data_IF_067256546692
#
_entry.id   IF_067256546692
#
_cell.length_a   1.000
_cell.length_b   1.000
_cell.length_c   1.000
_cell.angle_alpha   90.00
_cell.angle_beta   90.00
_cell.angle_gamma   90.00
#
_symmetry.space_group_name_H-M   'P 1'
#
loop_
_entity.id
_entity.type
_entity.pdbx_description
1 polymer ?
#
# COMPACT_ATOMS: atom_id res chain seq x y z
N UNK A 1 24.60 -17.24 5.11
CA UNK A 1 23.04 -17.98 5.04
C UNK A 1 22.31 -17.19 3.63
N UNK A 2 22.18 -18.02 2.88
CA UNK A 2 21.33 -17.00 1.91
C UNK A 2 19.87 -16.19 2.04
N UNK A 3 19.44 -15.42 1.89
CA UNK A 3 18.33 -14.72 2.09
C UNK A 3 17.13 -15.88 1.68
N UNK A 4 17.27 -16.72 0.77
CA UNK A 4 15.91 -17.69 0.50
C UNK A 4 15.90 -18.45 1.64
N UNK A 5 16.74 -19.47 2.36
CA UNK A 5 16.75 -19.97 3.64
C UNK A 5 16.38 -19.50 4.38
N UNK A 6 16.44 -18.00 4.80
CA UNK A 6 15.28 -17.25 5.66
C UNK A 6 14.02 -17.20 5.49
N UNK A 7 13.53 -16.99 3.86
CA UNK A 7 12.13 -16.60 3.93
C UNK A 7 11.12 -17.84 3.72
N UNK A 8 10.06 -17.42 4.58
CA UNK A 8 8.65 -18.44 4.57
C UNK A 8 8.67 -18.80 3.32
N UNK A 9 8.36 -20.28 3.23
CA UNK A 9 7.65 -21.10 2.61
C UNK A 9 6.70 -20.03 1.61
N UNK A 10 5.89 -20.11 1.47
CA UNK A 10 5.14 -19.14 0.32
C UNK A 10 6.13 -18.33 -0.09
N UNK A 11 6.96 -17.63 0.07
CA UNK A 11 7.78 -16.47 -0.99
C UNK A 11 8.71 -17.42 -1.56
N UNK A 12 9.24 -18.35 -0.76
CA UNK A 12 10.58 -19.82 -1.35
C UNK A 12 9.73 -20.34 -2.76
N UNK A 13 8.16 -20.59 -2.31
CA UNK A 13 7.64 -21.60 -3.59
C UNK A 13 7.12 -20.28 -4.84
N UNK A 14 6.86 -18.85 -4.15
CA UNK A 14 6.52 -18.09 -5.22
C UNK A 14 8.18 -18.02 -6.54
N UNK A 15 9.05 -17.51 -5.21
CA UNK A 15 10.85 -17.71 -6.08
C UNK A 15 10.71 -18.65 -7.27
N UNK A 16 10.72 -19.78 -6.41
CA UNK A 16 11.40 -21.14 -6.83
C UNK A 16 10.55 -21.61 -8.06
N UNK A 17 9.23 -21.47 -8.30
CA UNK A 17 8.57 -21.73 -8.98
C UNK A 17 7.83 -20.51 -10.54
N UNK A 18 8.38 -21.21 -11.57
CA UNK A 18 7.63 -19.68 -12.78
C UNK A 18 6.33 -19.43 -12.37
N UNK A 19 6.00 -18.21 -12.89
CA UNK A 19 4.80 -17.73 -12.46
C UNK A 19 3.66 -18.67 -14.00
N UNK A 20 2.46 -18.75 -13.69
CA UNK A 20 1.81 -19.18 -14.61
C UNK A 20 2.09 -18.49 -16.27
N UNK A 21 3.06 -18.67 -16.89
CA UNK A 21 2.84 -17.72 -18.24
C UNK A 21 3.70 -18.48 -19.19
N UNK A 22 4.45 -19.31 -18.98
CA UNK A 22 5.36 -20.54 -19.96
C UNK A 22 4.47 -21.38 -20.68
N UNK A 23 4.52 -21.92 -22.02
CA UNK A 23 3.68 -22.79 -22.62
C UNK A 23 4.80 -23.91 -22.19
N UNK A 24 4.20 -24.90 -21.70
CA UNK A 24 5.14 -26.50 -21.80
C UNK A 24 4.32 -27.35 -20.59
N UNK A 25 4.82 -28.16 -20.37
CA UNK A 25 4.06 -29.63 -19.31
C UNK A 25 3.24 -29.70 -18.44
N UNK A 26 3.80 -28.80 -17.95
CA UNK A 26 3.65 -28.41 -16.38
C UNK A 26 2.14 -27.36 -16.13
N UNK A 27 1.86 -26.71 -17.50
CA UNK A 27 0.74 -25.93 -18.00
C UNK A 27 -0.22 -26.85 -17.90
N UNK A 28 -0.39 -28.20 -19.05
CA UNK A 28 -1.09 -29.08 -19.49
C UNK A 28 -1.17 -29.90 -17.94
N UNK A 29 -0.47 -30.18 -16.98
CA UNK A 29 -0.81 -30.97 -15.76
C UNK A 29 -1.28 -30.17 -14.70
N UNK A 30 -1.50 -28.89 -14.81
CA UNK A 30 -2.36 -27.95 -14.14
C UNK A 30 -3.69 -27.98 -14.48
N UNK A 31 -4.03 -27.75 -15.69
CA UNK A 31 -4.80 -28.01 -16.54
C UNK A 31 -5.67 -29.24 -15.98
N UNK A 32 -5.34 -30.65 -16.54
CA UNK A 32 -5.58 -31.60 -16.28
C UNK A 32 -5.68 -31.79 -14.28
N UNK A 33 -5.00 -31.74 -13.38
CA UNK A 33 -5.31 -31.73 -12.31
C UNK A 33 -6.84 -31.11 -12.15
N UNK A 34 -6.87 -29.71 -12.13
CA UNK A 34 -8.07 -28.53 -11.87
C UNK A 34 -8.85 -28.79 -12.60
N UNK A 35 -8.79 -29.86 -14.20
CA UNK A 35 -10.23 -30.43 -14.41
C UNK A 35 -10.81 -31.76 -13.68
N UNK A 36 -9.89 -32.25 -13.21
CA UNK A 36 -9.87 -33.41 -12.74
C UNK A 36 -10.79 -33.00 -11.17
N UNK A 37 -10.28 -31.80 -10.61
CA UNK A 37 -10.89 -31.47 -9.12
C UNK A 37 -12.19 -31.20 -9.43
N UNK A 38 -12.82 -30.57 -10.37
CA UNK A 38 -14.07 -30.39 -10.61
C UNK A 38 -14.94 -31.05 -11.60
N UNK A 39 -14.47 -32.43 -11.85
CA UNK A 39 -14.89 -33.34 -11.93
C UNK A 39 -15.40 -33.48 -13.51
N UNK A 40 -14.81 -32.58 -14.72
CA UNK A 40 -14.70 -32.18 -16.02
C UNK A 40 -13.90 -33.69 -16.45
N UNK A 41 -14.45 -34.39 -17.76
CA UNK A 41 -14.29 -35.16 -18.45
C UNK A 41 -13.96 -35.05 -19.63
N UNK A 42 -12.86 -34.87 -20.57
CA UNK A 42 -13.05 -34.79 -21.95
C UNK A 42 -13.11 -36.04 -22.67
N UNK A 43 -14.13 -36.04 -23.47
CA UNK A 43 -13.52 -37.53 -24.24
C UNK A 43 -12.84 -37.54 -25.36
N UNK A 44 -11.79 -37.55 -25.37
CA UNK A 44 -9.93 -37.55 -25.61
C UNK A 44 -10.33 -39.09 -27.15
N UNK A 45 -11.53 -39.80 -26.83
CA UNK A 45 -11.48 -40.85 -27.84
C UNK A 45 -11.99 -40.22 -29.13
N UNK A 46 -12.57 -39.39 -29.14
CA UNK A 46 -13.27 -38.75 -30.53
C UNK A 46 -12.19 -37.47 -30.75
N UNK A 47 -12.53 -36.92 -32.09
CA UNK A 47 -11.67 -35.87 -32.63
C UNK A 47 -12.05 -34.83 -32.36
N UNK A 48 -13.65 -34.48 -32.39
CA UNK A 48 -14.90 -33.65 -31.41
C UNK A 48 -13.36 -33.65 -30.34
N UNK A 49 -13.95 -34.16 -29.12
CA UNK A 49 -13.15 -34.04 -27.58
C UNK A 49 -12.13 -33.73 -27.77
N UNK A 50 -10.96 -33.77 -28.41
CA UNK A 50 -9.62 -33.31 -28.16
C UNK A 50 -9.89 -31.97 -28.92
N UNK A 51 -10.19 -31.88 -29.63
CA UNK A 51 -10.63 -30.21 -30.23
C UNK A 51 -11.47 -29.56 -29.06
N UNK A 52 -12.09 -30.11 -28.61
CA UNK A 52 -13.17 -29.29 -27.54
C UNK A 52 -12.00 -29.02 -25.94
N UNK A 53 -11.20 -30.02 -25.86
CA UNK A 53 -10.19 -30.20 -24.80
C UNK A 53 -9.09 -28.79 -24.46
N UNK A 54 -8.49 -29.31 -26.39
CA UNK A 54 -7.69 -28.12 -26.59
C UNK A 54 -8.35 -26.84 -26.41
N UNK A 55 -9.16 -26.54 -27.67
CA UNK A 55 -10.20 -25.15 -26.67
C UNK A 55 -10.12 -24.55 -25.94
N UNK A 56 -10.86 -25.21 -25.11
CA UNK A 56 -11.53 -25.17 -23.62
C UNK A 56 -9.95 -25.18 -22.43
N UNK A 57 -9.40 -25.88 -23.04
CA UNK A 57 -8.22 -26.00 -21.91
C UNK A 57 -7.00 -24.54 -22.20
N UNK A 58 -6.53 -24.00 -23.87
CA UNK A 58 -6.17 -23.02 -24.16
C UNK A 58 -7.07 -21.52 -23.79
N UNK A 59 -8.29 -21.70 -23.42
CA UNK A 59 -8.83 -20.30 -22.97
C UNK A 59 -8.91 -20.28 -20.96
N UNK A 60 -9.04 -21.48 -21.15
CA UNK A 60 -8.48 -20.99 -19.53
C UNK A 60 -7.23 -21.45 -18.87
N UNK A 61 -6.10 -21.72 -19.12
CA UNK A 61 -4.98 -21.86 -19.21
C UNK A 61 -4.74 -20.05 -19.89
N UNK A 62 -5.31 -19.39 -20.56
CA UNK A 62 -4.92 -17.79 -21.06
C UNK A 62 -5.18 -17.47 -19.91
N UNK A 63 -6.88 -17.25 -19.74
CA UNK A 63 -6.89 -16.86 -18.86
C UNK A 63 -6.85 -16.84 -17.00
N UNK A 64 -5.93 -17.95 -17.11
CA UNK A 64 -5.29 -17.94 -15.57
C UNK A 64 -4.10 -17.02 -15.22
N UNK A 65 -3.44 -17.01 -17.07
CA UNK A 65 -2.24 -16.02 -17.15
C UNK A 65 -2.01 -14.80 -16.51
N UNK A 66 -3.35 -14.49 -16.22
CA UNK A 66 -3.89 -12.71 -15.39
C UNK A 66 -3.43 -12.83 -14.25
N UNK A 67 -3.56 -13.63 -13.73
CA UNK A 67 -3.28 -13.89 -12.26
C UNK A 67 -2.14 -13.77 -11.43
N UNK A 68 -0.77 -13.74 -12.08
CA UNK A 68 0.85 -14.02 -11.70
C UNK A 68 0.54 -14.64 -10.70
N UNK A 69 -0.14 -16.31 -10.80
CA UNK A 69 -0.31 -16.78 -9.72
C UNK A 69 0.88 -18.16 -10.27
N UNK A 70 1.74 -19.23 -9.71
CA UNK A 70 2.46 -20.59 -9.99
C UNK A 70 1.31 -21.38 -10.24
N UNK A 71 1.74 -22.30 -11.50
CA UNK A 71 0.62 -23.57 -11.11
C UNK A 71 0.22 -24.28 -10.40
N UNK A 72 1.02 -24.37 -9.23
CA UNK A 72 0.44 -24.69 -7.55
C UNK A 72 0.07 -23.99 -7.01
N UNK A 73 -0.10 -22.67 -6.88
CA UNK A 73 -0.92 -21.85 -6.23
C UNK A 73 -2.51 -21.81 -7.14
N UNK A 74 -2.50 -21.98 -8.22
CA UNK A 74 -3.26 -22.07 -9.06
C UNK A 74 -4.46 -23.67 -8.71
N UNK A 75 -3.75 -24.91 -8.12
CA UNK A 75 -4.35 -25.68 -7.64
C UNK A 75 -4.46 -25.41 -6.43
N UNK A 76 -3.64 -25.02 -5.50
CA UNK A 76 -4.28 -24.82 -3.81
C UNK A 76 -5.07 -23.92 -4.02
N UNK A 77 -5.97 -22.91 -4.75
CA UNK A 77 -6.50 -22.00 -4.59
C UNK A 77 -7.60 -22.91 -5.08
N UNK A 78 -7.99 -23.78 -6.25
CA UNK A 78 -9.01 -24.45 -6.44
C UNK A 78 -9.41 -25.64 -5.36
N UNK A 79 -8.21 -25.83 -4.26
CA UNK A 79 -8.22 -26.71 -3.48
C UNK A 79 -9.33 -26.57 -2.12
N UNK A 80 -8.43 -25.06 -1.62
CA UNK A 80 -9.32 -24.17 -1.09
C UNK A 80 -10.75 -23.99 -1.04
N UNK A 81 -10.73 -23.91 -2.57
CA UNK A 81 -12.07 -23.10 -3.17
C UNK A 81 -13.05 -24.70 -2.69
N UNK A 82 -12.55 -25.96 -2.45
CA UNK A 82 -13.64 -26.79 -2.02
C UNK A 82 -13.70 -27.05 -0.95
N UNK A 83 -12.57 -27.10 -0.38
CA UNK A 83 -12.71 -26.92 0.89
C UNK A 83 -13.67 -26.42 1.88
N UNK A 84 -14.16 -25.31 1.06
CA UNK A 84 -14.92 -23.93 1.42
C UNK A 84 -14.10 -22.66 2.65
N UNK A 85 -13.09 -23.20 2.41
CA UNK A 85 -12.29 -21.74 3.02
C UNK A 85 -12.57 -20.18 2.52
N UNK A 86 -12.96 -20.27 1.02
CA UNK A 86 -14.33 -19.32 0.48
C UNK A 86 -15.39 -19.36 0.59
N UNK A 87 -16.66 -19.33 1.48
CA UNK A 87 -17.63 -19.86 1.60
C UNK A 87 -18.56 -19.35 0.41
N UNK A 88 -18.34 -17.80 0.11
CA UNK A 88 -19.32 -17.38 -1.13
C UNK A 88 -18.78 -17.87 -2.35
N UNK A 89 -17.89 -18.75 -2.87
CA UNK A 89 -17.42 -19.45 -3.92
C UNK A 89 -18.23 -20.47 -4.37
N UNK A 90 -19.49 -20.12 -5.17
CA UNK A 90 -19.88 -21.62 -5.78
C UNK A 90 -19.22 -22.47 -6.99
N UNK A 91 -18.13 -23.41 -6.63
CA UNK A 91 -17.91 -24.22 -7.19
C UNK A 91 -18.34 -25.40 -8.31
N UNK A 92 -19.00 -25.03 -9.62
CA UNK A 92 -18.98 -26.16 -10.52
C UNK A 92 -18.77 -27.06 -11.02
N UNK A 93 -19.42 -28.06 -11.64
CA UNK A 93 -18.33 -29.30 -12.38
C UNK A 93 -17.89 -28.46 -14.07
N UNK A 94 -17.10 -27.70 -14.17
CA UNK A 94 -16.71 -26.92 -15.14
C UNK A 94 -15.79 -25.91 -15.36
N UNK A 95 -15.45 -25.49 -16.39
CA UNK A 95 -13.91 -24.65 -16.52
C UNK A 95 -14.60 -23.31 -16.87
N UNK A 96 -15.33 -22.62 -15.82
CA UNK A 96 -16.00 -21.78 -16.10
C UNK A 96 -15.14 -20.46 -15.89
N UNK A 97 -14.67 -19.69 -16.92
CA UNK A 97 -13.71 -18.49 -16.34
C UNK A 97 -14.24 -17.69 -15.38
N UNK A 98 -15.67 -17.67 -14.92
CA UNK A 98 -16.15 -16.53 -14.20
C UNK A 98 -16.17 -17.40 -12.61
N UNK A 99 -16.06 -18.23 -12.80
CA UNK A 99 -15.93 -19.09 -11.41
C UNK A 99 -14.49 -19.27 -10.75
N UNK A 100 -13.53 -19.27 -12.14
CA UNK A 100 -12.25 -19.59 -11.65
C UNK A 100 -11.60 -18.03 -11.47
N UNK A 101 -11.73 -17.08 -11.65
CA UNK A 101 -11.65 -15.56 -11.58
C UNK A 101 -12.05 -15.46 -10.32
N UNK A 102 -13.06 -15.89 -9.80
CA UNK A 102 -13.58 -15.78 -8.20
C UNK A 102 -12.65 -16.20 -7.62
N UNK A 103 -11.75 -17.88 -7.70
CA UNK A 103 -11.26 -18.49 -6.88
C UNK A 103 -10.10 -18.28 -7.15
N UNK A 104 -9.40 -17.38 -8.18
CA UNK A 104 -7.85 -16.71 -8.56
C UNK A 104 -7.93 -15.28 -7.60
N UNK A 105 -8.96 -14.86 -7.64
CA UNK A 105 -8.69 -13.83 -7.18
C UNK A 105 -9.01 -13.57 -5.42
N UNK A 106 -9.65 -14.68 -4.80
CA UNK A 106 -9.34 -15.14 -3.68
C UNK A 106 -8.78 -15.65 -2.64
N UNK A 107 -8.08 -16.27 -3.56
CA UNK A 107 -6.57 -16.28 -3.27
C UNK A 107 -5.32 -15.67 -3.55
N UNK A 108 -5.48 -14.73 -4.24
CA UNK A 108 -4.49 -13.31 -3.98
C UNK A 108 -4.96 -12.99 -3.15
N UNK A 109 -6.18 -12.43 -2.83
CA UNK A 109 -6.67 -11.91 -1.60
C UNK A 109 -6.09 -12.34 0.06
N UNK A 110 -5.90 -13.38 -0.12
CA UNK A 110 -5.52 -14.48 0.88
C UNK A 110 -4.30 -14.45 1.14
N UNK A 111 -3.44 -14.64 0.39
CA UNK A 111 -1.84 -14.60 -0.35
C UNK A 111 -1.38 -13.20 0.32
N UNK A 112 -1.95 -11.97 0.04
CA UNK A 112 -1.41 -10.50 0.24
C UNK A 112 -2.24 -10.16 1.35
N UNK A 113 -3.17 -11.01 2.04
CA UNK A 113 -3.34 -10.59 3.53
C UNK A 113 -2.78 -11.81 4.53
N UNK A 114 -1.90 -12.25 4.01
CA UNK A 114 -0.60 -13.39 4.80
C UNK A 114 0.08 -12.78 5.42
N UNK A 115 0.62 -12.68 6.92
CA UNK A 115 1.16 -12.04 7.49
C UNK A 115 2.82 -12.27 7.42
N UNK A 116 3.17 -13.85 6.64
CA UNK A 116 4.04 -14.46 6.11
C UNK A 116 4.50 -14.13 4.69
N UNK A 117 3.77 -13.90 4.02
CA UNK A 117 3.98 -13.07 2.71
C UNK A 117 4.31 -11.67 2.88
N UNK A 118 3.67 -11.12 3.62
CA UNK A 118 3.98 -10.00 3.74
C UNK A 118 5.91 -9.70 4.44
N UNK A 119 6.01 -10.25 5.79
CA UNK A 119 7.26 -10.35 6.70
C UNK A 119 8.36 -10.57 4.81
N UNK A 120 7.90 -11.48 4.23
CA UNK A 120 9.00 -12.56 3.47
C UNK A 120 8.87 -10.93 2.23
N UNK A 121 8.17 -10.46 1.47
CA UNK A 121 8.41 -9.56 0.54
C UNK A 121 9.22 -8.44 1.22
N UNK A 122 9.04 -7.68 2.68
CA UNK A 122 9.65 -6.83 3.39
C UNK A 122 11.39 -7.06 3.44
N UNK A 123 11.44 -8.60 3.60
CA UNK A 123 13.08 -9.03 3.55
C UNK A 123 13.12 -8.87 2.37
N UNK A 124 13.04 -9.23 1.52
CA UNK A 124 13.61 -9.22 0.30
C UNK A 124 13.58 -7.74 -0.22
N UNK A 125 12.93 -6.97 0.00
CA UNK A 125 12.72 -5.57 -0.49
C UNK A 125 13.93 -5.03 0.32
N UNK A 126 14.36 -5.60 1.58
CA UNK A 126 15.09 -4.50 2.53
C UNK A 126 16.49 -5.29 2.09
N UNK A 127 16.70 -6.17 1.52
CA UNK A 127 18.16 -6.60 1.10
C UNK A 127 18.43 -6.53 0.01
N UNK A 128 17.58 -6.28 -1.39
CA UNK A 128 17.43 -5.79 -2.57
C UNK A 128 17.72 -3.91 -2.38
N UNK A 129 17.26 -3.28 -1.41
CA UNK A 129 17.11 -2.27 -1.09
C UNK A 129 18.17 -1.81 0.36
N UNK A 130 19.37 -2.09 0.56
CA UNK A 130 19.89 -2.24 1.96
C UNK A 130 19.53 -0.41 1.77
N UNK A 131 18.96 -0.41 3.22
CA UNK A 131 19.16 0.73 3.95
C UNK A 131 20.90 1.32 3.95
N UNK A 132 20.85 2.29 3.60
CA UNK A 132 22.59 2.87 4.01
C UNK A 132 22.13 3.41 5.33
N UNK A 133 22.94 2.38 6.67
CA UNK A 133 22.86 3.11 8.02
C UNK A 133 24.10 3.93 7.67
N UNK A 134 23.48 5.06 7.46
CA UNK A 134 23.97 6.82 7.97
C UNK A 134 24.80 6.37 9.54
N UNK A 135 26.16 6.78 9.14
CA UNK A 135 26.29 6.65 10.61
C UNK A 135 26.26 7.62 11.89
N UNK A 136 25.66 7.55 12.74
CA UNK A 136 25.85 8.53 13.68
C UNK A 136 26.17 10.15 13.96
N UNK A 137 27.17 10.09 13.15
CA UNK A 137 28.20 11.31 13.40
C UNK A 137 27.80 12.12 11.64
N UNK A 138 27.11 11.29 10.58
CA UNK A 138 26.55 11.80 9.18
C UNK A 138 24.93 12.21 10.05
N UNK A 139 24.63 11.31 10.77
CA UNK A 139 22.88 12.25 11.05
C UNK A 139 23.29 12.91 11.47
N UNK A 140 24.39 13.16 12.81
CA UNK A 140 24.14 14.68 13.55
C UNK A 140 24.95 15.45 12.19
N UNK A 141 25.84 15.53 11.79
CA UNK A 141 25.96 16.46 10.88
C UNK A 141 25.04 17.09 9.64
N UNK A 142 24.44 16.26 9.38
CA UNK A 142 22.96 16.79 8.39
C UNK A 142 21.69 17.36 9.18
N UNK A 143 21.56 16.89 10.26
CA UNK A 143 20.98 17.46 11.32
C UNK A 143 21.21 18.97 11.81
N UNK A 144 22.55 18.87 11.93
CA UNK A 144 23.39 20.15 12.28
C UNK A 144 23.17 21.31 11.26
N UNK A 145 23.32 20.78 9.96
CA UNK A 145 22.62 21.29 8.30
C UNK A 145 21.78 21.84 8.67
N UNK A 146 21.28 21.15 8.68
CA UNK A 146 19.45 21.46 8.87
C UNK A 146 18.74 22.93 9.58
N UNK A 147 19.14 22.60 10.90
CA UNK A 147 19.57 23.75 11.78
C UNK A 147 19.94 24.78 11.17
N UNK A 148 20.77 24.70 11.03
CA UNK A 148 21.51 26.14 10.43
C UNK A 148 20.71 26.79 9.44
N UNK A 149 20.86 25.66 8.25
CA UNK A 149 19.63 26.10 7.07
C UNK A 149 18.22 26.91 8.06
N UNK A 150 17.68 25.98 8.58
CA UNK A 150 16.65 26.88 9.14
C UNK A 150 16.40 27.93 9.56
N UNK A 151 17.66 28.42 10.65
CA UNK A 151 18.38 29.68 11.43
C UNK A 151 18.26 30.65 10.21
N UNK A 152 19.03 30.42 9.38
CA UNK A 152 19.42 31.37 8.40
C UNK A 152 18.17 31.76 7.33
N UNK A 153 17.42 30.78 7.28
CA UNK A 153 16.14 31.37 6.56
C UNK A 153 14.68 32.29 7.27
N UNK A 154 14.98 32.14 8.79
CA UNK A 154 14.76 32.65 9.77
C UNK A 154 14.94 34.05 9.72
N UNK A 155 16.54 34.40 9.65
CA UNK A 155 16.78 35.49 9.32
C UNK A 155 16.28 36.19 8.70
N UNK A 156 16.07 35.40 7.02
CA UNK A 156 15.99 35.83 5.55
C UNK A 156 14.52 36.22 5.33
N UNK A 157 13.91 35.74 6.82
CA UNK A 157 12.22 35.96 6.84
C UNK A 157 11.89 35.06 5.07
N UNK A 158 12.30 33.61 5.33
CA UNK A 158 12.18 33.04 4.20
C UNK A 158 11.32 31.84 4.85
N UNK A 159 9.98 31.04 3.87
CA UNK A 159 9.80 30.19 4.42
C UNK A 159 10.43 28.92 4.30
N UNK A 160 10.19 27.99 5.53
CA UNK A 160 10.92 26.71 5.91
C UNK A 160 10.21 25.49 6.07
N UNK A 161 9.88 24.96 5.15
CA UNK A 161 8.89 23.36 5.30
C UNK A 161 9.67 22.21 5.97
N UNK A 162 10.46 21.89 6.49
CA UNK A 162 10.64 21.13 7.25
C UNK A 162 11.48 21.79 8.98
N UNK A 163 10.78 23.01 8.90
CA UNK A 163 10.95 23.31 10.55
C UNK A 163 10.47 22.39 11.57
N UNK A 164 9.15 21.76 11.35
CA UNK A 164 8.47 21.06 12.35
C UNK A 164 9.21 19.29 12.62
N UNK A 165 10.79 19.12 11.35
CA UNK A 165 11.16 18.24 11.87
C UNK A 165 12.18 18.68 13.84
N UNK A 166 11.87 19.83 13.98
CA UNK A 166 12.67 19.98 15.33
C UNK A 166 11.86 20.38 16.38
N UNK A 167 10.22 20.25 15.88
CA UNK A 167 9.12 20.35 16.83
C UNK A 167 9.18 19.31 18.20
N UNK A 168 9.43 18.38 18.10
CA UNK A 168 9.27 17.11 19.35
C UNK A 168 10.58 17.47 20.51
N UNK A 169 11.47 17.88 19.73
CA UNK A 169 12.75 18.39 20.61
C UNK A 169 12.63 19.67 21.61
N UNK A 170 11.87 20.93 20.62
CA UNK A 170 11.59 21.61 21.14
C UNK A 170 10.51 22.23 22.17
N UNK A 171 9.44 21.43 22.35
CA UNK A 171 8.59 20.74 22.63
C UNK A 171 8.89 19.99 23.98
N UNK A 172 9.78 18.89 23.75
CA UNK A 172 10.25 18.28 25.49
C UNK A 172 11.31 19.49 25.92
N UNK A 173 12.21 20.19 25.37
CA UNK A 173 12.34 21.37 26.07
C UNK A 173 11.56 22.58 26.85
N UNK A 174 9.95 22.38 26.43
CA UNK A 174 9.14 22.79 26.97
C UNK A 174 9.17 24.74 27.08
N UNK A 175 9.53 24.27 25.03
CA UNK A 175 9.30 26.28 24.44
C UNK A 175 7.60 26.04 23.82
N UNK A 176 7.25 25.17 24.13
CA UNK A 176 5.55 25.46 23.59
C UNK A 176 4.81 25.19 25.01
N UNK A 177 4.99 25.24 26.51
CA UNK A 177 4.86 24.75 27.56
C UNK A 177 3.57 25.46 27.51
N UNK A 178 3.18 26.40 27.33
CA UNK A 178 2.27 27.74 27.29
C UNK A 178 1.06 27.66 26.51
N UNK A 179 1.17 26.36 25.51
CA UNK A 179 0.26 26.58 24.66
C UNK A 179 -0.74 24.83 24.99
N UNK A 180 -2.29 25.04 25.29
CA UNK A 180 -2.97 23.88 26.16
C UNK A 180 -3.17 22.67 24.86
N UNK A 181 -3.51 21.84 25.21
CA UNK A 181 -4.29 20.72 24.19
C UNK A 181 -5.64 21.88 23.51
N UNK A 182 -6.57 22.14 23.99
CA UNK A 182 -7.33 23.18 23.30
C UNK A 182 -6.29 24.58 22.02
N UNK A 183 -5.40 24.84 22.50
CA UNK A 183 -4.78 25.57 22.02
C UNK A 183 -4.23 24.89 20.66
N UNK A 184 -3.35 24.45 20.86
CA UNK A 184 -3.23 23.06 19.58
C UNK A 184 -4.38 22.62 18.91
N UNK A 185 -5.47 22.17 19.38
CA UNK A 185 -6.51 21.45 18.83
C UNK A 185 -6.91 23.07 17.70
N UNK A 186 -7.38 23.67 18.12
CA UNK A 186 -7.41 25.30 17.93
C UNK A 186 -6.81 25.83 16.17
N UNK A 187 -5.55 25.77 16.63
CA UNK A 187 -4.28 25.87 15.39
C UNK A 187 -4.56 25.01 14.42
N UNK A 188 -4.71 23.80 15.08
CA UNK A 188 -4.88 22.75 13.72
C UNK A 188 -6.00 22.99 12.79
N UNK A 189 -6.89 23.11 13.80
CA UNK A 189 -8.71 23.63 12.50
C UNK A 189 -8.19 24.52 12.14
N UNK A 190 -7.54 25.74 12.44
CA UNK A 190 -7.21 27.26 11.86
C UNK A 190 -6.76 26.47 10.60
N UNK A 191 -5.85 25.93 10.64
CA UNK A 191 -4.79 25.08 9.24
C UNK A 191 -5.60 24.70 8.74
N UNK A 192 -6.43 23.55 8.69
CA UNK A 192 -7.51 23.26 7.99
C UNK A 192 -8.05 23.49 6.97
N UNK A 193 -8.58 24.48 7.97
CA UNK A 193 -9.47 25.98 7.37
C UNK A 193 -8.92 26.60 5.73
N UNK A 194 -7.61 27.20 6.24
CA UNK A 194 -6.79 27.57 5.58
C UNK A 194 -5.99 26.60 4.01
N UNK A 195 -5.88 25.66 4.93
CA UNK A 195 -5.63 24.32 3.44
C UNK A 195 -7.17 24.75 2.37
N UNK A 196 -7.60 23.70 3.15
CA UNK A 196 -9.41 24.05 2.25
C UNK A 196 -9.88 24.80 1.51
N UNK A 197 -9.77 26.63 2.09
CA UNK A 197 -10.07 28.04 1.63
C UNK A 197 -9.12 27.45 0.04
N UNK A 198 -7.74 27.72 0.31
CA UNK A 198 -6.77 27.25 -0.58
C UNK A 198 -7.01 26.65 -1.84
N UNK A 199 -7.34 25.18 -1.33
CA UNK A 199 -7.64 24.26 -2.83
C UNK A 199 -9.13 24.78 -3.45
N UNK A 200 -10.22 25.28 -2.36
CA UNK A 200 -11.40 25.59 -3.31
C UNK A 200 -10.44 26.85 -4.33
N UNK A 201 -10.01 27.79 -4.06
CA UNK A 201 -9.75 29.09 -4.65
C UNK A 201 -8.42 28.69 -5.82
N UNK A 202 -8.13 27.38 -5.41
CA UNK A 202 -7.19 26.84 -6.76
C UNK A 202 -7.38 26.59 -7.70
N UNK A 203 -7.47 26.92 -9.17
CA UNK A 203 -8.42 26.13 -10.28
C UNK A 203 -7.72 25.01 -10.22
N UNK A 204 -6.78 24.60 -10.28
CA UNK A 204 -6.00 22.73 -9.74
C UNK A 204 -5.42 23.25 -8.35
N UNK A 205 -6.27 22.46 -7.76
CA UNK A 205 -5.98 21.60 -6.63
C UNK A 205 -4.67 20.41 -6.43
N UNK A 206 -4.12 20.29 -5.81
CA UNK A 206 -2.72 19.68 -5.30
C UNK A 206 -3.30 18.32 -4.55
N UNK A 207 -4.07 18.47 -3.54
CA UNK A 207 -4.48 17.82 -2.26
C UNK A 207 -5.94 17.25 -2.56
N UNK A 208 -6.50 17.83 -3.23
CA UNK A 208 -8.14 17.48 -3.08
C UNK A 208 -8.64 17.87 -4.19
N UNK A 209 -9.91 17.07 -4.86
CA UNK A 209 -10.77 17.79 -5.79
C UNK A 209 -11.56 18.90 -5.38
N UNK A 210 -11.94 19.87 -6.05
CA UNK A 210 -12.45 21.44 -5.73
C UNK A 210 -13.65 20.60 -5.07
N UNK A 211 -14.57 19.44 -5.43
CA UNK A 211 -15.95 19.34 -4.50
C UNK A 211 -15.44 18.73 -3.47
N UNK A 212 -14.24 18.08 -3.32
CA UNK A 212 -14.20 17.34 -2.11
C UNK A 212 -13.98 18.57 -0.94
N UNK A 213 -12.88 19.43 -1.56
CA UNK A 213 -12.37 20.32 -0.75
C UNK A 213 -13.07 21.23 -0.23
N UNK A 214 -14.86 22.16 -0.92
CA UNK A 214 -16.21 22.48 -0.58
C UNK A 214 -16.44 21.42 0.25
N UNK A 215 -16.85 20.10 0.57
CA UNK A 215 -17.62 19.31 1.21
C UNK A 215 -16.67 19.30 2.75
N UNK A 216 -15.50 19.28 2.54
CA UNK A 216 -14.72 18.83 3.75
C UNK A 216 -14.62 20.23 4.36
N UNK A 217 -14.53 21.99 3.29
CA UNK A 217 -14.96 22.99 4.36
C UNK A 217 -16.21 23.15 4.96
N UNK A 218 -16.96 23.22 4.50
CA UNK A 218 -18.65 23.23 5.38
C UNK A 218 -19.03 22.33 6.01
N UNK A 219 -18.03 20.68 6.17
CA UNK A 219 -18.03 19.67 7.71
C UNK A 219 -17.20 20.71 8.27
N UNK A 220 -16.64 21.34 8.29
CA UNK A 220 -15.29 21.59 9.06
C UNK A 220 -16.11 22.99 10.01
N UNK A 221 -16.42 24.02 9.06
CA UNK A 221 -17.51 24.75 9.45
C UNK A 221 -18.61 24.44 10.67
N UNK A 222 -19.59 23.26 9.86
CA UNK A 222 -20.81 23.36 10.74
C UNK A 222 -20.63 22.68 11.95
N UNK A 223 -19.70 21.65 11.85
CA UNK A 223 -19.43 20.75 12.68
C UNK A 223 -18.36 20.27 13.81
N UNK A 224 -17.01 21.39 13.49
CA UNK A 224 -15.73 21.63 14.10
C UNK A 224 -15.16 20.49 14.01
N UNK A 225 -15.39 18.79 13.45
CA UNK A 225 -14.82 17.78 13.64
C UNK A 225 -14.91 17.25 12.23
N UNK A 226 -13.81 16.94 11.35
CA UNK A 226 -13.34 16.45 10.22
C UNK A 226 -12.86 15.08 10.45
N UNK A 227 -13.77 13.79 10.22
CA UNK A 227 -13.07 12.31 9.65
C UNK A 227 -12.44 12.07 8.55
N UNK A 228 -11.45 12.78 8.59
CA UNK A 228 -10.01 13.24 7.27
C UNK A 228 -8.96 12.97 7.78
N UNK A 229 -8.36 11.75 7.70
CA UNK A 229 -7.38 11.59 8.71
C UNK A 229 -5.88 12.22 7.70
N UNK A 230 -6.15 12.65 6.13
CA UNK A 230 -5.45 12.90 5.79
C UNK A 230 -4.88 14.33 5.58
N UNK A 231 -6.15 15.49 5.73
CA UNK A 231 -6.26 16.49 5.93
C UNK A 231 -6.02 17.29 7.61
N UNK A 232 -5.97 16.24 8.26
CA UNK A 232 -5.48 16.30 9.88
C UNK A 232 -4.07 16.01 9.83
N UNK A 233 -3.26 15.45 9.40
CA UNK A 233 -2.03 15.11 9.12
C UNK A 233 -1.73 16.15 8.91
N UNK A 234 -1.80 16.69 7.38
CA UNK A 234 -1.23 17.09 6.93
C UNK A 234 -1.45 19.13 7.71
N UNK A 235 -2.49 19.25 8.41
CA UNK A 235 -2.76 20.26 9.17
C UNK A 235 -1.58 20.42 9.96
N UNK A 236 -1.22 19.43 11.13
CA UNK A 236 -0.43 18.99 11.98
C UNK A 236 0.82 19.10 11.69
N UNK A 237 1.28 18.63 10.51
CA UNK A 237 2.39 19.32 10.55
C UNK A 237 2.73 20.37 10.18
N UNK A 238 1.54 21.39 9.13
CA UNK A 238 1.82 22.95 8.84
C UNK A 238 2.39 23.48 10.33
N UNK A 239 1.26 23.34 11.34
CA UNK A 239 1.31 24.13 12.62
C UNK A 239 2.86 23.54 13.33
N UNK A 240 3.15 22.28 13.25
CA UNK A 240 4.38 22.17 13.55
C UNK A 240 5.27 23.00 12.86
N UNK A 241 5.56 23.12 11.90
CA UNK A 241 6.33 23.95 10.83
C UNK A 241 6.04 25.26 11.35
N UNK A 242 5.09 26.24 11.54
CA UNK A 242 4.92 27.44 12.23
C UNK A 242 5.14 27.66 13.37
N UNK A 243 4.78 26.57 14.46
CA UNK A 243 5.74 26.88 15.54
C UNK A 243 7.25 27.01 15.88
N UNK A 244 7.47 25.95 15.65
CA UNK A 244 8.91 25.84 15.45
C UNK A 244 9.46 27.40 14.67
N UNK A 245 9.02 27.64 13.24
CA UNK A 245 9.46 29.02 12.72
C UNK A 245 9.45 29.91 13.66
N UNK A 246 8.00 30.38 14.46
CA UNK A 246 7.84 31.40 15.24
C UNK A 246 8.36 31.85 16.41
N UNK A 247 8.95 30.27 16.80
CA UNK A 247 9.56 30.06 17.99
C UNK A 247 10.65 30.72 17.73
N UNK A 248 11.63 30.33 16.76
CA UNK A 248 12.59 31.31 16.22
C UNK A 248 12.79 32.31 16.38
N UNK A 249 12.18 32.73 15.43
CA UNK A 249 11.74 34.41 14.89
C UNK A 249 11.75 35.56 16.05
N UNK A 250 11.21 34.82 17.55
CA UNK A 250 10.74 35.59 18.19
C UNK A 250 12.34 35.53 19.17
N UNK A 251 13.08 34.65 19.17
CA UNK A 251 14.50 34.55 19.66
C UNK A 251 15.31 35.81 18.99
N UNK A 252 15.30 36.34 18.06
CA UNK A 252 16.19 36.83 16.96
C UNK A 252 15.49 38.55 16.98
N UNK A 253 14.43 38.50 17.46
CA UNK A 253 13.92 39.68 17.84
C UNK A 253 14.32 40.33 19.60
#
# INVERSE_FOLDING_TARGET
MTILQSLPEIVKREIEHPIFKNSGEKIIETLNTVSSMVGIKFDVSTKEGKEEKKITGANWISFCQGYQLTGLEIIEAYRMALRKDFPEIKVFPNLSLITAGEILKAYQEFKHGSEEWNKGRKKISSALNPVVQESEDVKKARREKMWNELLQKVENNEPCVYAGHFYSELDSKGCFSGLTASDKNALIRSKMHQILTKEVQKGKSIHFRIKEAKKLLNELEENQIINNEFLKGLAIQLVKDDLVYNYLKKQQE
#
